data_IF_995908255708
#
_entry.id   IF_995908255708
#
_cell.length_a   1.000
_cell.length_b   1.000
_cell.length_c   1.000
_cell.angle_alpha   90.00
_cell.angle_beta   90.00
_cell.angle_gamma   90.00
#
_symmetry.space_group_name_H-M   'P 1'
#
loop_
_entity.id
_entity.type
_entity.pdbx_description
1 polymer ?
#
# COMPACT_ATOMS: atom_id res chain seq x y z
N UNK A 1 19.12 -14.75 28.95
CA UNK A 1 19.54 -14.29 27.86
C UNK A 1 18.66 -14.93 26.68
N UNK A 2 16.95 -15.44 26.71
CA UNK A 2 16.50 -16.13 25.91
C UNK A 2 15.25 -15.13 25.61
N UNK A 3 14.78 -14.52 26.22
CA UNK A 3 13.68 -13.87 26.18
C UNK A 3 13.48 -12.26 25.03
N UNK A 4 15.47 -11.99 25.86
CA UNK A 4 15.18 -10.16 25.12
C UNK A 4 15.84 -9.85 23.68
N UNK A 5 15.70 -11.20 22.82
CA UNK A 5 16.05 -11.23 21.53
C UNK A 5 14.89 -11.51 20.90
N UNK A 6 13.52 -11.45 20.87
CA UNK A 6 12.22 -11.74 20.02
C UNK A 6 11.60 -10.52 19.65
N UNK A 7 11.71 -9.32 20.24
CA UNK A 7 11.19 -7.96 19.48
C UNK A 7 11.59 -7.27 19.10
N UNK A 8 11.79 -7.01 17.64
CA UNK A 8 12.52 -6.00 17.00
C UNK A 8 11.20 -5.11 16.06
N UNK A 9 10.78 -4.01 17.04
CA UNK A 9 11.87 -3.21 17.66
C UNK A 9 11.95 -3.83 18.71
N UNK A 10 12.87 -3.18 20.23
CA UNK A 10 12.52 -3.49 21.35
C UNK A 10 11.56 -2.74 22.05
N UNK A 11 11.03 -3.70 23.29
CA UNK A 11 10.01 -2.83 23.97
C UNK A 11 10.58 -2.57 25.34
N UNK A 12 11.45 -2.39 26.07
CA UNK A 12 12.56 -1.90 26.45
C UNK A 12 13.71 -0.98 26.29
N UNK A 13 13.89 -0.13 27.29
CA UNK A 13 15.30 0.86 27.04
C UNK A 13 14.89 2.00 25.86
N UNK A 14 15.62 2.36 25.74
CA UNK A 14 15.70 3.79 25.35
C UNK A 14 16.46 2.93 23.19
N UNK A 15 15.47 3.64 22.30
CA UNK A 15 16.64 3.14 21.27
C UNK A 15 15.81 4.23 19.64
N UNK A 16 16.26 3.87 18.63
CA UNK A 16 16.16 4.73 17.82
C UNK A 16 15.41 4.27 16.63
N UNK A 17 14.38 4.20 15.63
CA UNK A 17 13.88 4.20 14.62
C UNK A 17 13.35 4.52 13.55
N UNK A 18 14.40 4.18 12.37
CA UNK A 18 14.02 5.29 11.37
C UNK A 18 13.06 4.22 9.68
N UNK A 19 12.17 5.28 9.37
CA UNK A 19 11.20 4.66 8.17
C UNK A 19 11.49 5.86 7.34
N UNK A 20 11.01 6.01 5.89
CA UNK A 20 10.88 6.82 4.76
C UNK A 20 9.59 6.37 4.55
N UNK A 21 9.63 7.44 3.58
CA UNK A 21 8.71 7.29 2.37
C UNK A 21 8.78 8.21 1.34
N UNK A 22 8.10 8.34 0.08
CA UNK A 22 8.24 9.16 -1.41
C UNK A 22 7.28 9.58 -1.28
N UNK A 23 7.35 10.47 -2.25
CA UNK A 23 5.93 11.30 -3.09
C UNK A 23 5.62 10.47 -4.22
N UNK A 24 4.37 10.99 -4.67
CA UNK A 24 3.66 10.25 -5.49
C UNK A 24 4.80 10.69 -7.49
N UNK A 25 5.75 11.40 -7.38
CA UNK A 25 5.80 11.43 -8.72
C UNK A 25 7.57 10.89 -8.36
N UNK A 26 7.81 9.71 -7.67
CA UNK A 26 9.08 9.30 -7.25
C UNK A 26 8.56 8.06 -8.78
N UNK A 27 9.77 7.78 -9.04
CA UNK A 27 9.56 6.58 -10.31
C UNK A 27 8.87 5.44 -9.96
N UNK A 28 9.20 4.91 -8.81
CA UNK A 28 8.43 3.87 -8.95
C UNK A 28 7.08 3.65 -8.15
N UNK A 29 6.70 5.09 -7.76
CA UNK A 29 5.43 5.56 -7.49
C UNK A 29 4.39 6.12 -8.71
N UNK A 30 5.50 6.14 -9.70
CA UNK A 30 4.63 6.69 -10.99
C UNK A 30 4.07 5.63 -11.64
N UNK A 31 5.10 4.73 -11.61
CA UNK A 31 4.53 3.00 -12.26
C UNK A 31 3.54 2.36 -11.05
N UNK A 32 3.21 2.42 -10.05
CA UNK A 32 2.75 1.96 -9.07
C UNK A 32 1.16 2.59 -9.87
N UNK A 33 0.85 3.71 -9.71
CA UNK A 33 -0.49 4.33 -10.26
C UNK A 33 -0.57 3.96 -11.48
N UNK A 34 0.35 4.46 -12.35
CA UNK A 34 -0.56 3.59 -13.65
C UNK A 34 -0.71 2.26 -13.27
N UNK A 35 -0.55 1.15 -13.24
CA UNK A 35 -0.63 -0.03 -12.55
C UNK A 35 -1.95 -0.28 -12.27
N UNK A 36 -2.25 0.47 -11.07
CA UNK A 36 -3.36 0.15 -10.11
C UNK A 36 -4.41 1.09 -11.18
N UNK A 37 -3.73 2.62 -12.34
CA UNK A 37 -5.48 2.65 -12.54
C UNK A 37 -5.89 2.11 -13.68
N UNK A 38 -5.12 1.34 -14.10
CA UNK A 38 -5.59 0.41 -15.61
C UNK A 38 -6.25 -0.44 -15.28
N UNK A 39 -5.93 -1.16 -13.39
CA UNK A 39 -6.93 -1.98 -12.81
C UNK A 39 -8.57 -1.47 -12.33
N UNK A 40 -8.62 -0.22 -12.26
CA UNK A 40 -9.35 0.77 -11.86
C UNK A 40 -10.37 0.90 -13.29
N UNK A 41 -9.44 1.44 -13.99
CA UNK A 41 -10.48 1.41 -15.27
C UNK A 41 -11.05 0.50 -15.82
N UNK A 42 -10.42 -0.82 -15.63
CA UNK A 42 -10.84 -2.48 -15.94
C UNK A 42 -11.78 -2.43 -15.17
N UNK A 43 -11.59 -2.69 -14.45
CA UNK A 43 -13.12 -2.62 -13.02
C UNK A 43 -14.16 -1.95 -13.10
N UNK A 44 -13.71 -0.66 -13.27
CA UNK A 44 -15.43 0.05 -13.84
C UNK A 44 -15.89 -0.14 -14.79
N UNK A 45 -15.15 -0.51 -15.92
CA UNK A 45 -16.09 -0.15 -17.67
C UNK A 45 -16.40 -2.08 -17.11
N UNK A 46 -15.66 -3.38 -16.54
CA UNK A 46 -16.61 -4.39 -16.60
C UNK A 46 -17.91 -4.42 -15.86
N UNK A 47 -17.85 -3.32 -15.05
CA UNK A 47 -18.82 -3.28 -14.23
C UNK A 47 -19.99 -2.62 -14.67
N UNK A 48 -19.96 -1.64 -15.50
CA UNK A 48 -20.87 -0.76 -16.46
C UNK A 48 -21.29 -1.65 -17.47
N UNK A 49 -20.35 -2.76 -18.25
CA UNK A 49 -21.00 -3.97 -19.27
C UNK A 49 -21.78 -5.06 -18.77
N UNK A 50 -21.29 -5.23 -17.67
CA UNK A 50 -21.89 -6.07 -16.78
C UNK A 50 -23.80 -5.44 -16.59
N UNK A 51 -23.60 -4.47 -16.17
CA UNK A 51 -24.91 -3.47 -15.63
C UNK A 51 -26.36 -3.89 -17.09
N UNK A 52 -25.44 -3.29 -18.39
CA UNK A 52 -26.05 -3.14 -19.66
C UNK A 52 -26.07 -4.52 -20.05
N UNK A 53 -25.84 -5.56 -19.58
CA UNK A 53 -25.91 -7.26 -19.73
C UNK A 53 -24.85 -7.56 -21.38
N UNK A 54 -23.83 -6.97 -21.04
CA UNK A 54 -23.20 -7.38 -22.38
C UNK A 54 -22.64 -8.65 -22.32
N UNK A 55 -22.91 -8.80 -23.98
CA UNK A 55 -22.05 -10.62 -24.01
C UNK A 55 -20.68 -9.88 -24.95
N UNK A 56 -19.82 -10.93 -24.72
CA UNK A 56 -18.99 -10.66 -25.87
C UNK A 56 -19.10 -11.46 -27.31
N UNK A 57 -18.54 -11.24 -28.41
CA UNK A 57 -18.74 -12.08 -29.71
C UNK A 57 -18.32 -13.47 -29.20
N UNK A 58 -17.41 -13.51 -28.27
CA UNK A 58 -17.12 -15.17 -27.94
C UNK A 58 -18.26 -15.65 -27.07
N UNK A 59 -19.29 -15.14 -26.74
CA UNK A 59 -20.48 -15.51 -26.10
C UNK A 59 -20.30 -15.48 -24.60
N UNK A 60 -19.05 -15.11 -23.81
CA UNK A 60 -18.62 -14.72 -22.61
C UNK A 60 -19.72 -13.59 -22.02
N UNK A 61 -20.87 -13.67 -20.96
CA UNK A 61 -20.66 -12.18 -20.57
C UNK A 61 -19.59 -11.76 -19.94
N UNK A 62 -19.88 -10.00 -19.55
CA UNK A 62 -19.39 -9.41 -19.08
C UNK A 62 -19.62 -9.62 -17.30
N UNK A 63 -18.50 -9.91 -16.68
CA UNK A 63 -18.90 -10.07 -15.07
C UNK A 63 -17.41 -9.64 -14.41
N UNK A 64 -17.47 -9.07 -13.41
CA UNK A 64 -16.74 -8.50 -12.96
C UNK A 64 -15.35 -9.95 -11.81
N UNK A 65 -16.30 -10.26 -11.39
CA UNK A 65 -16.47 -11.75 -10.68
C UNK A 65 -15.10 -12.29 -11.16
N UNK A 66 -14.90 -12.27 -12.89
CA UNK A 66 -14.08 -13.00 -14.13
C UNK A 66 -12.87 -12.12 -14.16
N UNK A 67 -13.06 -10.55 -13.90
CA UNK A 67 -11.69 -9.67 -13.86
C UNK A 67 -10.23 -10.41 -13.51
N UNK A 68 -9.46 -10.39 -14.22
CA UNK A 68 -7.86 -11.01 -13.66
C UNK A 68 -7.13 -10.19 -14.00
N UNK A 69 -6.29 -9.40 -13.17
CA UNK A 69 -5.27 -8.15 -13.72
C UNK A 69 -3.87 -8.76 -12.96
N UNK A 70 -2.76 -8.56 -13.42
CA UNK A 70 -1.75 -8.70 -12.93
C UNK A 70 -0.78 -7.87 -13.95
N UNK A 71 -1.22 -6.28 -13.62
CA UNK A 71 0.01 -5.23 -15.06
C UNK A 71 1.01 -4.32 -14.32
N UNK A 72 2.34 -4.60 -15.03
CA UNK A 72 3.76 -3.99 -14.10
C UNK A 72 3.82 -2.96 -15.56
N UNK A 73 4.25 -1.62 -14.85
CA UNK A 73 4.90 -0.68 -15.47
C UNK A 73 6.50 -0.62 -15.18
N UNK A 74 7.25 -0.20 -16.29
CA UNK A 74 7.93 0.63 -16.14
C UNK A 74 7.86 1.60 -16.82
N UNK A 75 8.51 2.93 -16.02
CA UNK A 75 9.12 4.14 -16.47
C UNK A 75 10.38 4.67 -16.34
N UNK A 76 10.96 5.40 -17.44
CA UNK A 76 12.18 6.09 -17.60
C UNK A 76 12.31 7.40 -18.52
N UNK A 77 13.29 7.81 -18.34
CA UNK A 77 13.46 9.05 -19.62
C UNK A 77 12.59 8.90 -21.03
N UNK A 78 11.65 9.91 -20.95
CA UNK A 78 10.93 10.17 -22.32
C UNK A 78 9.81 8.65 -22.61
N UNK A 79 9.63 7.70 -21.46
CA UNK A 79 9.67 6.36 -21.86
C UNK A 79 8.45 5.54 -20.74
N UNK A 80 6.94 4.65 -21.33
CA UNK A 80 6.71 4.26 -20.07
C UNK A 80 6.26 2.41 -21.46
N UNK A 81 6.33 1.80 -20.24
CA UNK A 81 6.47 0.03 -20.92
C UNK A 81 5.01 -0.05 -19.86
N UNK A 82 3.85 -0.71 -20.31
CA UNK A 82 2.83 -1.18 -19.33
C UNK A 82 2.58 -2.52 -19.96
N UNK A 83 3.05 -3.55 -19.13
CA UNK A 83 2.99 -5.05 -19.52
C UNK A 83 2.41 -6.16 -18.64
N UNK A 84 1.56 -7.32 -19.21
CA UNK A 84 1.22 -8.45 -18.07
C UNK A 84 0.44 -9.02 -18.74
N UNK A 85 -0.79 -9.67 -17.63
CA UNK A 85 -1.64 -10.59 -18.12
C UNK A 85 -3.23 -9.85 -17.80
N UNK A 86 -4.02 -10.15 -18.39
CA UNK A 86 -5.36 -9.41 -18.14
C UNK A 86 -6.16 -10.38 -18.94
N UNK A 87 -7.23 -10.75 -18.32
CA UNK A 87 -8.33 -10.97 -18.17
C UNK A 87 -9.66 -10.66 -17.98
N UNK A 88 -10.18 -9.82 -19.08
CA UNK A 88 -11.37 -9.13 -19.37
C UNK A 88 -12.58 -8.86 -20.36
N UNK A 89 -13.60 -8.42 -20.18
CA UNK A 89 -14.53 -8.10 -21.78
C UNK A 89 -14.18 -6.95 -22.01
N UNK A 90 -13.70 -5.85 -20.61
CA UNK A 90 -13.41 -4.36 -20.84
C UNK A 90 -12.78 -3.84 -22.17
N UNK A 91 -12.17 -2.64 -22.71
CA UNK A 91 -11.64 -2.50 -23.69
C UNK A 91 -11.04 -1.03 -22.91
N UNK A 92 -10.10 -0.59 -22.68
CA UNK A 92 -9.86 0.70 -21.78
C UNK A 92 -8.16 1.04 -22.41
N UNK A 93 -7.93 2.25 -22.83
CA UNK A 93 -7.13 2.96 -23.34
C UNK A 93 -5.97 3.51 -22.60
N UNK A 94 -4.94 2.04 -22.40
CA UNK A 94 -4.03 1.77 -21.21
C UNK A 94 -2.76 3.21 -21.63
N UNK A 95 -2.71 3.84 -22.84
CA UNK A 95 -1.85 5.05 -23.43
C UNK A 95 -2.94 6.25 -22.61
N UNK A 96 -4.28 6.60 -22.41
CA UNK A 96 -4.90 7.79 -22.73
C UNK A 96 -4.55 7.84 -20.45
N UNK A 97 -4.95 6.22 -19.95
CA UNK A 97 -4.77 6.30 -18.81
C UNK A 97 -3.40 6.37 -18.29
N UNK A 98 -2.30 6.09 -18.84
CA UNK A 98 -0.91 6.17 -18.42
C UNK A 98 -0.48 7.87 -18.44
N UNK A 99 -0.70 8.30 -19.42
CA UNK A 99 -0.90 9.89 -19.44
C UNK A 99 -1.42 10.87 -19.01
N UNK A 100 -2.42 10.38 -18.50
CA UNK A 100 -3.91 10.66 -17.13
C UNK A 100 -3.18 11.12 -16.02
N UNK A 101 -2.14 9.61 -15.89
CA UNK A 101 -1.92 9.50 -14.15
C UNK A 101 -0.63 10.51 -14.56
N UNK A 102 0.42 10.37 -15.19
CA UNK A 102 1.40 11.63 -15.49
C UNK A 102 0.90 12.94 -15.63
N UNK A 103 0.15 13.26 -16.08
CA UNK A 103 -0.42 14.58 -16.34
C UNK A 103 -0.91 14.87 -14.24
N UNK A 104 -1.49 13.96 -13.85
CA UNK A 104 -2.00 14.27 -12.42
C UNK A 104 -1.00 14.82 -11.57
N UNK A 105 0.08 13.77 -11.31
CA UNK A 105 1.55 14.02 -10.89
C UNK A 105 1.62 14.90 -11.11
N UNK A 106 1.66 15.87 -12.40
CA UNK A 106 2.49 16.92 -12.09
C UNK A 106 3.72 17.28 -13.73
N UNK A 107 3.87 15.89 -14.34
CA UNK A 107 4.86 15.80 -15.12
C UNK A 107 4.59 16.19 -16.16
N UNK A 108 4.31 17.71 -16.89
CA UNK A 108 3.34 18.59 -17.99
C UNK A 108 4.16 19.20 -19.09
N UNK A 109 5.87 19.11 -18.74
CA UNK A 109 6.89 19.95 -19.44
C UNK A 109 7.95 18.77 -20.15
N UNK A 110 8.34 18.99 -21.28
CA UNK A 110 8.94 18.43 -21.84
C UNK A 110 10.27 18.34 -21.24
N UNK A 111 10.97 19.49 -20.83
CA UNK A 111 11.83 19.75 -19.92
C UNK A 111 12.41 19.25 -19.08
N UNK A 112 11.70 18.53 -18.04
CA UNK A 112 11.63 17.50 -17.16
C UNK A 112 12.53 15.81 -17.94
N UNK A 113 12.66 15.64 -18.94
CA UNK A 113 12.64 14.66 -19.60
C UNK A 113 11.92 13.57 -19.34
N UNK A 114 10.70 14.05 -19.13
CA UNK A 114 9.43 12.86 -19.06
C UNK A 114 7.76 13.97 -19.03
N UNK A 115 7.05 13.60 -19.94
CA UNK A 115 5.77 14.80 -19.57
C UNK A 115 5.04 13.74 -20.51
N UNK A 116 3.65 14.12 -19.96
CA UNK A 116 2.29 13.22 -20.37
C UNK A 116 1.84 13.35 -21.87
N UNK A 117 2.34 14.63 -22.72
CA UNK A 117 1.93 14.94 -24.10
C UNK A 117 3.27 13.96 -24.94
N UNK A 118 4.49 14.14 -24.28
CA UNK A 118 5.69 13.77 -25.70
C UNK A 118 6.24 12.13 -24.82
N UNK A 119 5.87 11.86 -24.23
CA UNK A 119 6.74 10.45 -23.53
C UNK A 119 6.08 9.24 -24.36
N UNK A 120 6.61 8.09 -24.63
CA UNK A 120 6.04 7.08 -25.86
C UNK A 120 5.93 6.13 -24.65
N UNK A 121 4.35 5.94 -25.35
CA UNK A 121 4.08 4.97 -24.23
C UNK A 121 3.57 3.40 -25.13
N UNK A 122 4.06 2.35 -24.27
CA UNK A 122 3.91 1.08 -25.03
C UNK A 122 2.94 0.21 -24.22
N UNK A 123 2.16 -0.11 -24.65
CA UNK A 123 1.53 -1.69 -24.24
C UNK A 123 1.25 -3.12 -24.77
N UNK A 124 2.35 -3.93 -24.00
CA UNK A 124 2.65 -5.01 -24.04
C UNK A 124 2.11 -6.21 -23.22
N UNK A 125 0.61 -5.90 -23.33
CA UNK A 125 -0.05 -6.81 -22.35
C UNK A 125 -1.03 -7.92 -23.35
N UNK A 126 -0.96 -8.95 -23.03
CA UNK A 126 -1.76 -10.11 -22.93
C UNK A 126 -2.64 -10.95 -22.18
N UNK A 127 -3.56 -12.23 -22.85
CA UNK A 127 -4.17 -13.01 -22.45
C UNK A 127 -3.62 -14.02 -21.09
N UNK A 128 -4.24 -13.51 -19.89
CA UNK A 128 -3.63 -14.93 -18.91
C UNK A 128 -3.70 -16.33 -19.50
N UNK A 129 -2.69 -16.76 -19.04
CA UNK A 129 -2.19 -18.85 -19.48
C UNK A 129 -3.50 -19.11 -19.00
N UNK A 130 -4.18 -19.72 -19.92
CA UNK A 130 -5.51 -21.11 -19.70
C UNK A 130 -4.73 -22.45 -18.27
N UNK A 131 -3.31 -22.55 -18.35
CA UNK A 131 -3.08 -23.25 -16.72
C UNK A 131 -3.22 -22.61 -15.47
N UNK A 132 -2.65 -21.35 -15.35
CA UNK A 132 -2.52 -20.32 -14.44
C UNK A 132 -4.43 -20.52 -14.00
N UNK A 133 -5.46 -20.23 -15.04
CA UNK A 133 -6.38 -19.66 -15.08
C UNK A 133 -7.41 -20.69 -14.23
N UNK A 134 -6.68 -22.30 -15.09
CA UNK A 134 -7.86 -23.35 -14.17
C UNK A 134 -7.40 -23.77 -12.92
N UNK A 135 -6.45 -23.13 -11.98
CA UNK A 135 -6.07 -23.70 -10.84
C UNK A 135 -6.84 -21.78 -9.68
N UNK A 136 -6.96 -21.21 -10.57
CA UNK A 136 -7.51 -20.39 -9.76
C UNK A 136 -8.92 -19.79 -9.59
N UNK A 137 -9.18 -20.28 -10.68
CA UNK A 137 -11.04 -20.32 -11.46
C UNK A 137 -11.92 -21.14 -10.66
N UNK A 138 -11.31 -22.24 -9.96
CA UNK A 138 -11.97 -23.39 -9.34
C UNK A 138 -11.13 -23.73 -8.68
N UNK A 139 -10.95 -23.78 -6.82
CA UNK A 139 -10.56 -24.13 -5.92
C UNK A 139 -10.39 -25.77 -6.03
N UNK A 140 -8.99 -26.22 -5.48
CA UNK A 140 -8.48 -27.70 -5.18
C UNK A 140 -9.62 -28.37 -4.47
N UNK A 141 -10.85 -27.70 -3.51
CA UNK A 141 -11.60 -28.20 -2.66
C UNK A 141 -12.60 -28.56 -3.21
N UNK A 142 -13.29 -27.58 -4.11
CA UNK A 142 -13.82 -27.30 -5.07
C UNK A 142 -13.79 -28.30 -5.71
N UNK A 143 -12.66 -28.37 -6.76
CA UNK A 143 -12.62 -29.84 -8.00
C UNK A 143 -12.66 -31.34 -7.08
N UNK A 144 -11.96 -31.39 -5.89
CA UNK A 144 -12.50 -32.76 -5.14
C UNK A 144 -13.54 -33.09 -4.45
N UNK A 145 -14.61 -31.97 -5.13
CA UNK A 145 -15.33 -32.35 -4.14
C UNK A 145 -15.92 -32.30 -2.70
N UNK A 146 -14.27 -31.77 -2.22
CA UNK A 146 -14.62 -31.61 -0.55
C UNK A 146 -15.50 -30.77 0.01
N UNK A 147 -16.07 -29.35 -0.74
CA UNK A 147 -16.89 -28.60 -0.64
C UNK A 147 -18.06 -28.32 -1.32
N UNK A 148 -18.82 -27.84 -1.23
CA UNK A 148 -20.39 -26.89 -1.73
C UNK A 148 -20.09 -25.87 -1.06
N UNK A 149 -19.78 -24.87 -0.57
CA UNK A 149 -19.55 -24.13 -0.27
C UNK A 149 -19.29 -22.73 -1.23
N UNK A 150 -20.12 -21.77 -1.63
CA UNK A 150 -19.89 -20.95 -2.32
C UNK A 150 -18.18 -20.44 -2.34
N UNK A 151 -18.10 -19.86 -1.37
CA UNK A 151 -16.93 -18.85 -1.04
C UNK A 151 -15.82 -19.69 -1.16
N UNK A 152 -15.85 -21.11 -1.09
CA UNK A 152 -14.57 -22.16 -1.05
C UNK A 152 -13.91 -21.94 -2.89
N UNK A 153 -15.24 -21.45 -3.68
CA UNK A 153 -14.68 -21.69 -5.46
C UNK A 153 -13.59 -20.98 -5.78
N UNK A 154 -13.33 -19.98 -4.96
CA UNK A 154 -12.26 -18.78 -5.02
C UNK A 154 -10.95 -19.64 -5.02
N UNK A 155 -9.75 -20.28 -4.97
CA UNK A 155 -8.35 -20.20 -4.49
C UNK A 155 -7.71 -19.39 -4.40
N UNK A 156 -6.59 -19.55 -3.66
CA UNK A 156 -5.39 -18.30 -3.66
C UNK A 156 -4.82 -18.12 -4.72
N UNK A 157 -4.55 -17.14 -5.68
CA UNK A 157 -4.49 -16.53 -6.75
C UNK A 157 -2.70 -17.15 -7.27
N UNK A 158 -2.14 -17.16 -6.14
CA UNK A 158 -0.64 -17.40 -5.50
C UNK A 158 -0.26 -18.50 -4.27
N UNK A 159 0.92 -19.04 -4.33
CA UNK A 159 1.19 -19.25 -3.31
C UNK A 159 2.01 -18.14 -2.05
N UNK A 160 2.32 -17.73 -0.75
CA UNK A 160 3.29 -16.47 -0.12
C UNK A 160 2.51 -16.51 1.15
N UNK A 161 3.70 -15.81 1.88
CA UNK A 161 3.14 -15.32 3.17
C UNK A 161 2.85 -13.70 2.80
N UNK A 162 1.72 -13.45 3.90
CA UNK A 162 1.58 -11.93 3.79
C UNK A 162 1.48 -11.29 5.22
N UNK A 163 1.70 -10.09 5.68
CA UNK A 163 1.68 -10.10 7.01
C UNK A 163 0.85 -8.65 7.14
N UNK A 164 0.04 -8.41 7.98
CA UNK A 164 -0.74 -7.49 8.83
C UNK A 164 0.32 -6.73 10.30
N UNK A 165 -0.11 -5.47 10.45
CA UNK A 165 0.75 -5.00 11.77
C UNK A 165 -0.26 -3.67 11.82
N UNK A 166 -0.21 -3.65 13.40
CA UNK A 166 -0.95 -2.38 14.31
C UNK A 166 -0.40 -1.81 15.12
N UNK A 167 -0.48 -0.88 15.50
CA UNK A 167 0.18 -0.52 16.83
C UNK A 167 -0.37 0.83 17.23
N UNK A 168 -0.64 0.91 18.79
CA UNK A 168 -1.61 1.85 19.35
C UNK A 168 -0.87 3.50 19.55
N UNK A 169 0.85 3.63 18.77
CA UNK A 169 1.13 4.57 18.69
C UNK A 169 0.67 6.07 17.89
N UNK A 170 0.26 5.74 16.68
CA UNK A 170 -1.21 6.78 16.24
C UNK A 170 -2.68 6.91 16.28
N UNK A 171 -3.47 7.43 16.20
CA UNK A 171 -4.58 7.35 16.25
C UNK A 171 -5.03 6.42 14.89
N UNK A 172 -4.09 6.24 13.68
CA UNK A 172 -4.69 5.10 12.73
C UNK A 172 -4.06 3.67 13.06
N UNK A 173 -3.39 3.41 14.48
CA UNK A 173 -2.86 2.47 14.26
C UNK A 173 -1.71 1.79 13.45
N UNK A 174 -0.71 3.08 13.67
CA UNK A 174 0.74 2.64 12.32
C UNK A 174 1.78 3.20 13.45
N UNK A 175 2.98 2.80 13.24
CA UNK A 175 4.17 3.00 13.75
C UNK A 175 4.43 4.43 13.25
N UNK A 176 4.61 5.09 14.23
CA UNK A 176 4.62 6.50 13.80
C UNK A 176 6.11 6.99 13.07
N UNK A 177 7.07 6.52 13.01
CA UNK A 177 8.24 6.81 11.97
C UNK A 177 7.68 6.87 10.77
N UNK A 178 7.07 5.43 10.34
CA UNK A 178 6.13 5.48 9.11
C UNK A 178 5.10 6.44 8.34
N UNK A 179 4.35 6.34 9.71
CA UNK A 179 3.11 7.34 9.29
C UNK A 179 3.38 9.22 9.39
N UNK A 180 4.69 9.19 10.11
CA UNK A 180 5.15 10.82 9.79
C UNK A 180 5.90 10.56 8.13
N UNK A 181 6.60 9.67 7.99
CA UNK A 181 7.07 10.28 6.83
C UNK A 181 6.18 10.03 5.59
N UNK A 182 5.12 9.24 5.63
CA UNK A 182 4.26 9.25 4.77
C UNK A 182 3.44 10.63 4.64
N UNK A 183 3.15 11.00 6.07
CA UNK A 183 2.40 12.60 6.01
C UNK A 183 3.28 13.91 5.61
N UNK A 184 4.29 13.76 5.38
CA UNK A 184 5.41 14.75 4.52
C UNK A 184 5.73 14.56 3.67
N UNK A 185 5.50 13.55 2.67
CA UNK A 185 5.31 12.92 1.62
C UNK A 185 3.89 13.88 1.17
N UNK A 186 3.09 13.36 1.30
CA UNK A 186 1.71 13.79 1.23
C UNK A 186 1.84 15.39 1.20
N UNK A 187 2.20 15.72 2.65
CA UNK A 187 2.01 17.62 2.68
C UNK A 187 3.01 18.32 1.77
N UNK A 188 4.22 17.08 1.10
CA UNK A 188 5.12 17.63 0.42
C UNK A 188 4.60 17.89 -0.85
N UNK A 189 3.64 17.42 -1.51
CA UNK A 189 2.75 17.33 -2.69
C UNK A 189 1.88 17.95 -2.77
N UNK A 190 1.14 18.32 -1.36
CA UNK A 190 0.14 18.91 -1.47
C UNK A 190 0.48 20.23 -1.64
N UNK A 191 1.70 21.08 -0.79
CA UNK A 191 2.05 22.22 -1.02
C UNK A 191 2.43 22.86 -2.83
N UNK A 192 2.76 21.74 -3.10
CA UNK A 192 3.28 21.80 -5.02
C UNK A 192 1.64 21.87 -5.45
N UNK A 193 1.05 21.11 -5.21
CA UNK A 193 -0.05 21.41 -6.22
C UNK A 193 -1.12 22.71 -5.59
N UNK A 194 -0.97 23.05 -4.50
CA UNK A 194 -2.19 24.25 -4.02
C UNK A 194 -1.11 25.15 -4.59
N UNK A 195 -0.17 25.72 -4.94
CA UNK A 195 0.73 26.74 -5.71
C UNK A 195 1.81 27.29 -4.52
N UNK A 196 1.40 27.06 -3.04
CA UNK A 196 2.47 27.66 -1.74
C UNK A 196 3.54 27.51 -2.64
N UNK A 197 4.46 26.20 -2.68
CA UNK A 197 5.63 26.27 -3.14
C UNK A 197 5.75 25.97 -4.28
N UNK A 198 5.21 26.55 -5.45
CA UNK A 198 5.71 26.37 -7.19
C UNK A 198 6.52 25.91 -7.78
N UNK A 199 7.69 26.07 -6.79
CA UNK A 199 9.07 25.62 -7.68
C UNK A 199 9.66 24.13 -7.29
N UNK A 200 8.54 23.54 -6.21
CA UNK A 200 8.46 22.11 -6.05
C UNK A 200 8.39 21.41 -7.27
N UNK A 201 9.18 20.14 -7.82
CA UNK A 201 8.93 19.14 -8.56
C UNK A 201 8.49 17.84 -8.09
N UNK A 202 7.73 17.34 -8.62
CA UNK A 202 6.96 15.92 -8.27
C UNK A 202 7.69 14.96 -7.90
N UNK A 203 9.13 15.17 -8.02
CA UNK A 203 10.03 13.46 -7.79
C UNK A 203 10.69 14.37 -5.63
N UNK A 204 10.09 13.43 -4.91
CA UNK A 204 10.78 13.45 -3.66
C UNK A 204 10.83 12.09 -2.46
N UNK A 205 11.78 12.33 -1.69
CA UNK A 205 11.56 11.06 -0.19
C UNK A 205 11.27 12.13 0.95
N UNK A 206 11.17 11.37 1.81
CA UNK A 206 11.02 11.97 3.04
C UNK A 206 11.40 10.83 4.02
N UNK A 207 12.17 11.28 4.99
CA UNK A 207 12.82 9.69 6.20
C UNK A 207 12.74 10.44 7.21
N UNK A 208 12.63 10.00 8.79
CA UNK A 208 12.15 10.04 10.13
C UNK A 208 12.70 9.13 11.03
N UNK A 209 13.38 9.81 12.11
CA UNK A 209 13.73 8.71 12.86
C UNK A 209 13.44 9.57 14.02
N UNK A 210 12.80 8.44 14.69
CA UNK A 210 11.60 8.63 16.16
C UNK A 210 12.70 8.03 17.51
N UNK A 211 13.04 8.76 18.36
CA UNK A 211 13.10 8.11 19.37
C UNK A 211 12.06 7.66 20.51
N UNK A 212 12.52 6.28 20.93
CA UNK A 212 11.49 4.81 21.26
C UNK A 212 12.04 5.28 23.05
N UNK A 213 10.99 5.11 23.90
CA UNK A 213 11.09 4.64 25.05
C UNK A 213 10.40 3.77 25.79
N UNK A 214 10.96 2.99 26.32
CA UNK A 214 10.12 1.23 26.91
C UNK A 214 9.04 1.39 25.74
N UNK A 215 9.30 1.08 24.65
CA UNK A 215 8.06 0.81 23.35
C UNK A 215 7.11 1.86 22.94
N UNK A 216 7.60 2.95 23.56
CA UNK A 216 6.61 4.43 23.38
C UNK A 216 7.75 5.59 22.79
N UNK A 217 6.60 6.15 21.39
CA UNK A 217 7.43 7.13 21.02
C UNK A 217 7.69 8.47 21.12
N UNK A 218 8.53 8.72 21.34
CA UNK A 218 9.14 10.52 22.54
C UNK A 218 9.27 11.32 21.73
N UNK A 219 10.48 11.74 20.91
CA UNK A 219 10.43 12.68 19.84
C UNK A 219 11.20 12.07 18.44
N UNK A 220 11.17 13.19 17.89
CA UNK A 220 11.72 13.12 16.22
C UNK A 220 13.26 13.87 16.77
N UNK A 221 14.26 12.59 16.59
CA UNK A 221 15.28 12.96 16.31
C UNK A 221 16.12 13.71 14.73
N UNK A 222 15.49 12.92 13.69
CA UNK A 222 15.92 13.33 12.57
C UNK A 222 14.96 13.49 11.22
N UNK A 223 15.04 14.67 10.66
CA UNK A 223 14.24 14.33 9.82
C UNK A 223 14.96 15.18 7.88
N UNK A 224 14.77 14.31 7.19
CA UNK A 224 15.51 14.47 5.59
C UNK A 224 14.11 14.52 4.91
N UNK A 225 14.37 15.32 4.07
CA UNK A 225 13.37 15.48 3.13
C UNK A 225 14.48 15.53 1.62
N UNK A 226 14.46 15.23 0.41
CA UNK A 226 15.02 15.03 -0.87
C UNK A 226 13.46 15.59 -1.70
N UNK A 227 13.83 16.70 -2.20
CA UNK A 227 12.65 17.53 -3.32
C UNK A 227 13.48 17.66 -4.14
N UNK A 228 13.02 17.32 -5.52
CA UNK A 228 13.10 17.98 -6.77
C UNK A 228 12.68 19.27 -6.61
N UNK A 229 13.69 20.20 -7.29
CA UNK A 229 13.11 21.67 -7.67
C UNK A 229 13.43 22.41 -8.69
N UNK A 230 13.00 23.92 -8.94
CA UNK A 230 12.92 24.51 -10.27
C UNK A 230 14.79 24.72 -10.43
N UNK A 231 15.53 24.87 -11.57
CA UNK A 231 16.42 25.21 -11.69
C UNK A 231 17.14 26.76 -11.11
N UNK A 232 15.97 27.49 -11.75
CA UNK A 232 16.41 28.98 -11.17
C UNK A 232 16.06 28.91 -9.16
N UNK A 233 16.07 28.15 -8.86
CA UNK A 233 16.14 28.00 -7.02
C UNK A 233 17.61 27.37 -6.66
N UNK A 234 18.57 28.33 -6.39
CA UNK A 234 20.08 28.52 -6.02
C UNK A 234 20.02 28.36 -4.84
N UNK A 235 19.09 28.71 -3.93
CA UNK A 235 19.00 29.11 -2.23
C UNK A 235 18.74 27.77 -1.60
N UNK A 236 19.93 26.51 -1.17
CA UNK A 236 19.29 25.68 -0.54
C UNK A 236 18.83 25.97 0.65
N UNK A 237 19.34 26.80 1.54
CA UNK A 237 18.84 27.98 2.78
C UNK A 237 17.15 28.36 2.65
N UNK A 238 16.88 28.58 0.84
CA UNK A 238 15.30 29.07 1.29
C UNK A 238 14.67 28.08 1.33
N UNK A 239 15.13 27.16 0.21
CA UNK A 239 14.52 25.54 0.37
C UNK A 239 13.91 24.81 1.56
N UNK A 240 15.02 25.21 2.71
CA UNK A 240 15.04 24.34 3.95
C UNK A 240 13.89 25.20 4.80
N UNK A 241 14.10 26.40 4.97
CA UNK A 241 13.28 27.25 5.56
C UNK A 241 11.24 27.27 5.23
N UNK A 242 11.45 27.07 3.67
CA UNK A 242 9.88 26.86 3.38
C UNK A 242 9.57 25.67 3.34
N UNK A 243 10.31 24.48 3.37
CA UNK A 243 9.71 23.25 3.85
C UNK A 243 9.61 23.10 5.51
N UNK A 244 10.31 23.64 6.52
CA UNK A 244 10.27 23.82 7.81
C UNK A 244 8.81 24.46 7.84
N UNK A 245 8.62 25.60 7.27
CA UNK A 245 7.24 26.04 7.93
C UNK A 245 6.34 25.53 6.94
N UNK A 246 5.98 25.09 6.16
CA UNK A 246 4.92 24.84 4.97
C UNK A 246 4.48 22.93 5.36
N UNK A 247 5.87 22.55 5.34
CA UNK A 247 5.68 21.22 5.35
C UNK A 247 6.00 20.17 7.07
N UNK A 248 6.77 20.42 7.14
CA UNK A 248 7.85 19.86 8.59
C UNK A 248 6.68 20.71 9.75
N UNK A 249 6.59 21.81 9.94
CA UNK A 249 6.13 22.12 11.54
C UNK A 249 4.34 21.63 11.31
N UNK A 250 3.50 21.68 9.98
CA UNK A 250 2.18 21.69 10.24
C UNK A 250 1.75 19.92 10.42
N UNK A 251 2.58 19.50 9.93
CA UNK A 251 2.84 17.33 10.15
C UNK A 251 2.92 17.24 11.58
N UNK A 252 4.32 18.00 12.02
CA UNK A 252 4.47 17.67 13.75
C UNK A 252 3.19 18.48 14.74
N UNK A 253 3.11 19.71 13.99
CA UNK A 253 1.81 20.10 15.06
C UNK A 253 0.55 19.13 14.93
N UNK A 254 0.45 18.39 14.01
CA UNK A 254 -0.97 17.84 13.49
C UNK A 254 -1.16 16.38 14.69
N UNK A 255 0.20 15.99 14.73
CA UNK A 255 0.78 14.87 15.42
C UNK A 255 0.91 15.01 16.57
N UNK A 256 1.08 15.92 17.21
CA UNK A 256 1.32 16.64 18.40
C UNK A 256 2.91 15.90 18.87
N UNK A 257 3.78 15.78 18.10
CA UNK A 257 5.11 14.94 18.16
C UNK A 257 6.38 15.80 18.39
N UNK A 258 6.73 16.22 19.63
CA UNK A 258 8.09 16.97 19.47
C UNK A 258 9.02 16.59 19.01
N UNK A 259 9.64 17.76 18.31
CA UNK A 259 10.81 17.48 17.29
C UNK A 259 11.90 19.06 17.41
N UNK A 260 11.99 19.80 18.52
CA UNK A 260 12.54 21.05 18.37
C UNK A 260 13.98 20.70 18.56
N UNK A 261 14.69 19.69 19.03
CA UNK A 261 16.00 19.16 19.27
C UNK A 261 16.26 18.55 17.28
N UNK A 262 15.52 18.30 16.47
CA UNK A 262 15.72 17.45 15.27
C UNK A 262 16.79 17.85 14.55
N UNK A 263 17.86 17.27 14.00
CA UNK A 263 18.24 17.26 13.03
C UNK A 263 17.71 17.28 12.21
N UNK A 264 17.56 18.41 10.52
CA UNK A 264 17.14 18.87 9.82
C UNK A 264 17.66 18.81 8.28
N UNK A 265 17.53 17.77 7.42
CA UNK A 265 17.97 17.46 6.23
C UNK A 265 17.45 17.68 5.33
N UNK A 266 17.92 18.96 4.36
CA UNK A 266 16.69 18.62 3.15
C UNK A 266 17.65 19.44 2.14
N UNK A 267 17.87 18.31 0.73
CA UNK A 267 18.57 17.89 0.41
C UNK A 267 20.13 17.95 0.03
N UNK A 268 20.40 16.95 1.28
CA UNK A 268 22.00 17.19 1.65
C UNK A 268 23.01 16.83 0.88
N UNK A 269 22.60 16.69 -0.64
CA UNK A 269 23.80 16.68 -1.50
C UNK A 269 23.68 17.53 -2.74
N UNK A 270 22.98 18.69 -1.99
CA UNK A 270 22.76 20.34 -2.91
C UNK A 270 21.60 20.09 -3.52
N UNK A 271 21.92 20.25 -5.06
CA UNK A 271 20.63 20.77 -6.11
C UNK A 271 20.30 19.51 -6.30
N UNK A 272 18.80 19.16 -6.36
CA UNK A 272 18.20 18.10 -6.70
C UNK A 272 16.86 18.67 -8.15
N UNK A 273 17.63 18.71 -9.61
CA UNK A 273 17.08 19.72 -10.71
C UNK A 273 16.86 18.22 -11.44
N UNK A 274 17.37 17.59 -11.62
CA UNK A 274 17.58 16.61 -12.51
C UNK A 274 17.14 15.11 -11.58
N UNK A 275 15.33 15.06 -11.87
CA UNK A 275 14.74 13.55 -10.79
C UNK A 275 13.54 13.05 -11.81
N UNK A 276 12.85 12.34 -10.72
CA UNK A 276 11.75 11.70 -11.56
C UNK A 276 12.50 10.74 -12.32
N UNK A 277 11.48 10.16 -13.61
CA UNK A 277 11.55 9.44 -14.82
C UNK A 277 13.39 9.51 -15.41
N UNK A 278 13.48 10.57 -15.69
CA UNK A 278 14.47 11.00 -15.97
C UNK A 278 16.13 11.05 -15.46
N UNK A 279 15.91 10.96 -13.90
CA UNK A 279 16.89 10.75 -13.20
C UNK A 279 16.74 9.23 -12.77
N UNK A 280 15.93 8.23 -12.68
CA UNK A 280 15.96 6.83 -12.13
C UNK A 280 14.81 6.48 -12.79
N UNK A 281 15.03 4.97 -12.99
CA UNK A 281 14.24 4.07 -13.50
C UNK A 281 13.14 3.56 -12.32
N UNK A 282 11.61 3.43 -12.55
CA UNK A 282 10.88 3.19 -11.76
C UNK A 282 10.27 1.93 -12.57
N UNK A 283 9.94 1.02 -11.13
CA UNK A 283 8.96 0.18 -11.32
C UNK A 283 7.77 -0.18 -10.32
N UNK A 284 6.70 -0.71 -10.95
CA UNK A 284 5.92 -1.41 -10.38
C UNK A 284 6.20 -2.44 -9.07
N UNK A 285 5.75 -2.20 -7.74
CA UNK A 285 6.28 -2.98 -6.87
C UNK A 285 7.66 -3.04 -6.04
N UNK A 286 8.30 -1.69 -6.34
CA UNK A 286 9.62 -1.71 -5.77
C UNK A 286 9.87 -0.71 -4.35
N UNK A 287 8.43 -0.25 -4.23
CA UNK A 287 8.34 0.64 -2.86
C UNK A 287 7.47 -0.41 -1.81
N UNK A 288 7.37 -1.74 -1.74
CA UNK A 288 6.68 -2.35 -0.96
C UNK A 288 6.42 -2.03 0.51
N UNK A 289 8.04 -1.36 0.99
CA UNK A 289 8.31 -1.19 2.39
C UNK A 289 7.39 0.09 2.86
N UNK A 290 7.67 0.93 1.79
CA UNK A 290 7.12 2.05 1.61
C UNK A 290 5.33 1.79 1.78
N UNK A 291 4.67 0.95 1.04
CA UNK A 291 3.29 0.58 0.80
C UNK A 291 3.06 0.19 1.93
N UNK A 292 3.73 -0.36 3.17
CA UNK A 292 2.89 -1.08 4.38
C UNK A 292 3.54 -0.51 5.76
N UNK A 293 4.62 -0.85 6.29
CA UNK A 293 4.64 -0.14 7.39
C UNK A 293 6.51 0.51 7.76
N UNK A 294 6.94 0.68 6.67
CA UNK A 294 8.29 1.30 6.38
C UNK A 294 9.11 0.56 7.49
N UNK A 295 8.82 -0.99 7.61
CA UNK A 295 10.08 -1.75 7.95
C UNK A 295 10.16 -2.20 9.40
N UNK A 296 8.62 -1.56 9.83
CA UNK A 296 8.10 -1.84 11.40
C UNK A 296 8.04 -3.09 11.61
N UNK A 297 6.76 -3.57 10.56
CA UNK A 297 6.47 -4.74 10.69
C UNK A 297 7.21 -5.75 9.68
N UNK A 298 6.98 -7.25 9.35
CA UNK A 298 7.12 -8.15 8.82
C UNK A 298 7.11 -7.59 6.89
N UNK A 299 7.72 -8.07 6.27
CA UNK A 299 6.85 -8.14 4.40
C UNK A 299 7.15 -9.78 4.37
N UNK A 300 5.96 -9.74 3.42
CA UNK A 300 5.86 -11.49 2.90
C UNK A 300 6.88 -11.03 1.30
N UNK A 301 7.18 -9.74 0.77
CA UNK A 301 7.82 -9.58 -0.86
C UNK A 301 6.39 -9.41 -1.59
N UNK A 302 5.74 -9.68 -1.40
CA UNK A 302 4.63 -9.70 -2.68
C UNK A 302 4.45 -8.02 -3.07
N UNK A 303 4.17 -7.56 -4.13
CA UNK A 303 3.82 -6.21 -4.49
C UNK A 303 2.27 -6.06 -4.56
N UNK A 304 1.65 -4.87 -4.45
CA UNK A 304 -0.02 -4.71 -4.43
C UNK A 304 -0.03 -4.18 -5.41
N UNK A 305 0.36 -3.57 -5.99
CA UNK A 305 -0.13 -2.22 -7.66
C UNK A 305 -0.16 -3.31 -8.36
N UNK A 306 -0.91 -2.98 -9.49
CA UNK A 306 -2.16 -3.82 -10.68
C UNK A 306 -2.04 -5.15 -10.58
N UNK A 307 -2.17 -5.48 -8.86
CA UNK A 307 -2.95 -6.85 -9.08
C UNK A 307 -4.03 -6.83 -8.56
N UNK A 308 -5.33 -7.31 -9.11
CA UNK A 308 -6.65 -8.00 -8.71
C UNK A 308 -6.89 -8.68 -7.46
N UNK A 309 -7.81 -8.60 -6.73
CA UNK A 309 -8.74 -9.05 -5.40
C UNK A 309 -7.83 -10.31 -5.21
N UNK A 310 -8.05 -11.17 -6.77
CA UNK A 310 -7.93 -12.80 -6.11
C UNK A 310 -6.54 -12.91 -5.99
N UNK A 311 -5.31 -12.21 -6.45
CA UNK A 311 -4.32 -12.25 -5.91
C UNK A 311 -3.96 -12.30 -4.17
N UNK A 312 -3.65 -13.00 -3.52
CA UNK A 312 -3.38 -12.76 -1.93
C UNK A 312 -2.36 -12.10 -1.68
N UNK A 313 -1.28 -12.03 -2.26
CA UNK A 313 -0.22 -10.99 -1.71
C UNK A 313 -0.83 -9.26 -1.70
N UNK A 314 -1.99 -9.23 -2.33
CA UNK A 314 -2.38 -7.60 -1.99
C UNK A 314 -3.89 -8.32 -1.15
N UNK A 315 -4.84 -9.00 -0.95
CA UNK A 315 -5.75 -9.07 -0.63
C UNK A 315 -5.64 -9.43 0.84
N UNK A 316 -5.03 -10.69 0.84
CA UNK A 316 -5.03 -11.25 1.76
C UNK A 316 -3.65 -10.30 3.02
N UNK A 317 -2.90 -9.36 2.67
CA UNK A 317 -2.19 -8.21 3.00
C UNK A 317 -3.20 -7.31 3.69
N UNK A 318 -4.07 -7.23 3.07
CA UNK A 318 -5.24 -6.03 3.50
C UNK A 318 -6.57 -6.67 4.68
N UNK A 319 -6.61 -7.87 4.35
CA UNK A 319 -7.13 -8.72 5.50
C UNK A 319 -6.38 -9.23 6.90
N UNK A 320 -4.55 -9.05 6.65
CA UNK A 320 -4.15 -9.03 8.02
C UNK A 320 -3.79 -7.70 8.60
N UNK A 321 -3.65 -6.54 7.94
CA UNK A 321 -4.21 -5.30 8.21
C UNK A 321 -5.20 -4.97 9.15
N UNK A 322 -6.70 -5.69 8.58
CA UNK A 322 -7.49 -5.34 8.83
C UNK A 322 -8.02 -6.36 10.65
N UNK A 323 -7.34 -7.10 10.64
CA UNK A 323 -7.23 -8.28 11.58
C UNK A 323 -6.15 -7.55 12.93
N UNK A 324 -4.81 -7.11 12.55
CA UNK A 324 -4.25 -6.39 13.50
C UNK A 324 -5.09 -5.33 13.97
N UNK A 325 -5.35 -4.18 13.01
CA UNK A 325 -5.97 -3.13 13.67
C UNK A 325 -7.41 -3.41 14.26
N UNK A 326 -7.96 -4.52 14.23
CA UNK A 326 -9.03 -4.24 15.00
C UNK A 326 -8.73 -5.50 16.30
N UNK A 327 -7.56 -6.25 16.76
CA UNK A 327 -7.24 -6.71 17.92
C UNK A 327 -6.58 -5.65 18.80
N UNK A 328 -5.64 -4.14 17.96
CA UNK A 328 -5.28 -3.31 18.87
C UNK A 328 -6.35 -2.81 19.11
N UNK A 329 -7.36 -2.19 18.49
CA UNK A 329 -8.33 -1.29 18.60
C UNK A 329 -9.46 -1.80 19.83
N UNK A 330 -9.19 -3.29 19.92
CA UNK A 330 -10.20 -3.81 20.79
C UNK A 330 -9.61 -4.02 22.04
N UNK A 331 -8.02 -2.99 22.51
CA UNK A 331 -7.46 -3.02 23.05
C UNK A 331 -6.65 -4.42 24.12
N UNK A 332 -6.93 -5.31 22.97
CA UNK A 332 -6.64 -6.71 23.84
C UNK A 332 -5.11 -7.09 23.31
N UNK A 333 -4.31 -6.34 22.50
CA UNK A 333 -2.46 -6.00 22.94
C UNK A 333 -1.87 -4.45 22.40
N UNK A 334 -1.10 -3.85 22.34
CA UNK A 334 -0.59 -2.51 22.52
C UNK A 334 0.16 -2.53 20.73
N UNK A 335 0.34 -3.94 20.56
CA UNK A 335 1.10 -4.04 19.50
C UNK A 335 0.50 -5.49 18.97
N UNK A 336 0.34 -5.89 17.61
CA UNK A 336 -0.26 -7.07 16.80
C UNK A 336 0.31 -6.69 15.40
N UNK A 337 1.26 -8.11 15.01
CA UNK A 337 1.44 -8.96 14.05
C UNK A 337 0.42 -10.01 13.53
N UNK A 338 -0.16 -10.40 12.41
CA UNK A 338 -0.82 -11.50 11.84
C UNK A 338 -0.05 -11.95 10.48
N UNK A 339 0.52 -12.98 10.43
CA UNK A 339 1.09 -13.70 9.20
C UNK A 339 -0.15 -14.60 8.73
N UNK A 340 -0.37 -14.78 7.57
CA UNK A 340 -1.47 -15.44 6.80
C UNK A 340 -0.24 -16.25 5.34
N UNK A 341 -0.71 -17.36 5.26
CA UNK A 341 0.03 -17.88 4.45
C UNK A 341 -0.65 -18.89 3.35
N UNK A 342 -1.12 -18.94 2.27
CA UNK A 342 -1.43 -19.57 1.03
C UNK A 342 -0.94 -20.79 0.23
N UNK A 343 -1.74 -21.32 -0.38
CA UNK A 343 -0.81 -22.29 -1.58
C UNK A 343 -1.90 -22.06 -2.77
N UNK A 344 -1.37 -21.92 -4.10
CA UNK A 344 -2.12 -21.72 -5.05
C UNK A 344 -3.28 -22.55 -5.30
N UNK A 345 -4.05 -22.20 -5.56
CA UNK A 345 -5.66 -22.73 -5.83
C UNK A 345 -5.96 -23.15 -4.20
N UNK A 346 -5.41 -23.37 -3.55
CA UNK A 346 -6.61 -23.78 -2.34
C UNK A 346 -7.84 -22.29 -1.59
N UNK A 347 -8.49 -23.14 -1.13
CA UNK A 347 -9.36 -22.01 -0.51
C UNK A 347 -8.88 -21.66 0.53
N UNK A 348 -8.08 -22.44 1.25
CA UNK A 348 -7.92 -21.99 2.87
C UNK A 348 -6.64 -21.32 3.42
N UNK A 349 -6.31 -20.74 4.24
CA UNK A 349 -4.98 -20.13 4.58
C UNK A 349 -4.55 -21.59 5.29
N UNK A 350 -3.36 -21.50 4.89
CA UNK A 350 -2.03 -22.84 5.73
C UNK A 350 -1.93 -22.49 7.05
N UNK A 351 -1.30 -21.80 7.29
CA UNK A 351 -1.37 -21.02 8.52
C UNK A 351 -2.11 -19.34 8.67
N UNK A 352 -2.62 -19.58 10.30
CA UNK A 352 -2.56 -18.20 10.89
C UNK A 352 -1.51 -17.68 11.85
N UNK A 353 -0.85 -17.05 12.32
CA UNK A 353 0.17 -16.70 13.25
C UNK A 353 -0.45 -15.55 13.52
N UNK A 354 -0.46 -15.07 15.36
CA UNK A 354 -0.67 -13.82 15.59
C UNK A 354 0.42 -13.79 16.70
N UNK A 355 1.31 -12.05 16.30
CA UNK A 355 2.37 -12.13 17.17
C UNK A 355 2.02 -10.74 18.42
N UNK A 356 1.61 -10.75 19.52
CA UNK A 356 1.61 -9.36 20.32
C UNK A 356 2.74 -8.82 20.90
N UNK A 357 3.82 -9.42 20.78
CA UNK A 357 5.65 -8.91 20.94
C UNK A 357 5.71 -8.74 22.48
N UNK A 358 4.62 -9.81 23.05
CA UNK A 358 4.45 -9.52 24.62
C UNK A 358 3.43 -8.39 25.19
N UNK A 359 2.87 -7.67 24.58
CA UNK A 359 1.94 -6.90 25.07
C UNK A 359 0.59 -7.06 25.04
N UNK A 360 0.30 -8.64 25.23
CA UNK A 360 -1.11 -8.74 25.23
C UNK A 360 -1.87 -8.19 26.52
N UNK A 361 -2.74 -8.00 26.35
CA UNK A 361 -3.59 -7.61 27.80
C UNK A 361 -4.63 -8.83 28.18
N UNK A 362 -4.26 -9.93 27.25
CA UNK A 362 -5.08 -11.18 27.70
C UNK A 362 -4.05 -12.68 27.40
N UNK A 363 -4.64 -13.38 27.69
CA UNK A 363 -4.35 -14.68 26.89
C UNK A 363 -4.23 -14.74 25.62
N UNK A 364 -2.74 -14.88 24.99
CA UNK A 364 -2.44 -15.02 23.38
C UNK A 364 -2.90 -15.72 22.70
N UNK A 365 -3.43 -17.51 23.78
CA UNK A 365 -4.28 -18.45 22.93
C UNK A 365 -5.58 -17.76 22.43
N UNK A 366 -5.92 -17.03 23.31
CA UNK A 366 -7.89 -16.52 22.99
C UNK A 366 -7.30 -15.21 22.41
N UNK A 367 -6.47 -14.69 21.91
CA UNK A 367 -6.54 -13.58 20.54
C UNK A 367 -6.15 -14.62 19.28
N UNK A 368 -5.64 -15.49 19.33
CA UNK A 368 -5.82 -16.21 18.58
C UNK A 368 -7.20 -16.98 17.68
N UNK A 369 -7.89 -17.79 19.03
CA UNK A 369 -9.11 -18.32 18.96
C UNK A 369 -10.33 -17.58 18.62
N UNK A 370 -9.91 -16.24 19.13
CA UNK A 370 -10.86 -14.79 18.80
C UNK A 370 -10.72 -14.68 17.43
N UNK A 371 -9.64 -14.18 16.80
CA UNK A 371 -9.25 -14.38 15.49
C UNK A 371 -9.52 -14.62 14.22
N UNK A 372 -9.36 -16.30 14.57
CA UNK A 372 -10.08 -17.14 13.97
C UNK A 372 -11.47 -17.88 13.66
N UNK A 373 -11.89 -17.08 15.05
CA UNK A 373 -13.35 -17.07 14.53
C UNK A 373 -14.32 -16.21 14.05
N UNK A 374 -13.89 -14.96 14.78
CA UNK A 374 -14.11 -13.17 13.86
C UNK A 374 -14.20 -13.31 12.75
N UNK A 375 -12.66 -13.84 11.49
CA UNK A 375 -12.57 -13.59 10.54
C UNK A 375 -12.18 -14.92 9.60
N UNK A 376 -12.77 -14.64 8.61
CA UNK A 376 -12.89 -15.68 7.74
C UNK A 376 -12.08 -15.23 6.55
N UNK A 377 -11.20 -16.13 6.58
CA UNK A 377 -9.51 -15.47 5.67
C UNK A 377 -9.31 -16.02 4.57
N UNK A 378 -10.50 -16.98 4.08
CA UNK A 378 -10.55 -17.70 2.71
C UNK A 378 -10.63 -16.24 2.01
N UNK A 379 -9.83 -16.83 1.03
CA UNK A 379 -9.77 -15.55 -0.87
C UNK A 379 -11.32 -15.33 -0.89
N UNK A 380 -12.08 -15.74 -1.09
CA UNK A 380 -13.69 -15.52 -1.35
C UNK A 380 -14.25 -14.77 -0.23
N UNK A 381 -14.35 -15.14 1.12
CA UNK A 381 -14.38 -14.05 2.05
C UNK A 381 -13.83 -12.77 2.32
N UNK A 382 -12.25 -13.08 1.97
CA UNK A 382 -11.59 -11.66 2.17
C UNK A 382 -12.14 -10.64 1.12
N UNK A 383 -12.53 -10.67 -0.25
CA UNK A 383 -13.14 -10.60 -1.40
C UNK A 383 -14.38 -9.70 -0.72
N UNK A 384 -15.39 -10.90 -0.57
CA UNK A 384 -16.76 -10.09 -0.30
C UNK A 384 -16.41 -9.40 1.17
N UNK A 385 -15.80 -9.80 2.16
CA UNK A 385 -16.10 -8.78 3.63
C UNK A 385 -15.23 -7.19 3.52
N UNK A 386 -14.03 -7.42 3.04
CA UNK A 386 -13.32 -5.78 1.92
C UNK A 386 -13.67 -5.35 0.67
N UNK A 387 -14.85 -6.00 0.30
CA UNK A 387 -15.97 -5.28 -0.80
C UNK A 387 -14.33 -4.93 -2.19
N UNK A 388 -13.60 -5.59 -2.13
CA UNK A 388 -12.85 -5.92 -3.07
C UNK A 388 -12.49 -5.50 -4.14
N UNK A 389 -14.39 -5.69 -5.38
CA UNK A 389 -14.00 -5.64 -6.23
C UNK A 389 -14.84 -4.12 -6.89
N UNK A 390 -14.40 -2.91 -6.50
CA UNK A 390 -14.46 -1.59 -6.98
C UNK A 390 -13.42 -1.07 -7.48
N UNK A 391 -13.33 -0.48 -8.40
CA UNK A 391 -12.54 0.92 -8.51
C UNK A 391 -11.92 1.44 -7.39
N UNK A 392 -10.75 1.08 -6.74
CA UNK A 392 -10.45 1.91 -5.31
C UNK A 392 -9.27 1.69 -5.34
N UNK A 393 -8.45 1.53 -6.26
CA UNK A 393 -6.56 0.85 -6.19
C UNK A 393 -6.19 1.89 -6.70
N UNK A 394 -6.61 2.58 -7.26
CA UNK A 394 -5.49 3.83 -7.76
C UNK A 394 -5.17 4.75 -6.43
N UNK A 395 -5.97 4.99 -5.90
CA UNK A 395 -5.86 6.05 -4.54
C UNK A 395 -4.91 5.32 -3.19
N UNK A 396 -4.46 3.87 -3.18
CA UNK A 396 -3.59 3.20 -2.68
C UNK A 396 -2.50 3.63 -3.06
N UNK A 397 -2.18 3.88 -4.33
CA UNK A 397 -0.47 3.51 -4.65
C UNK A 397 0.13 4.61 -4.30
N UNK A 398 -0.41 5.69 -3.58
CA UNK A 398 0.56 6.66 -3.06
C UNK A 398 0.35 7.20 -1.55
N UNK A 399 1.81 7.36 -0.77
CA UNK A 399 1.39 7.52 0.74
C UNK A 399 0.93 6.57 1.61
N UNK A 400 1.53 5.21 1.23
CA UNK A 400 1.03 3.95 1.85
C UNK A 400 -0.37 3.28 1.54
N UNK A 401 -0.45 1.99 1.77
CA UNK A 401 -1.75 1.34 1.99
C UNK A 401 -3.02 1.58 3.16
N UNK A 402 -1.68 1.68 3.80
CA UNK A 402 -2.29 1.46 5.25
C UNK A 402 -2.26 2.83 6.32
N UNK A 403 -3.12 2.82 7.16
CA UNK A 403 -3.08 4.20 8.19
C UNK A 403 -3.77 5.66 7.65
N UNK A 404 -4.73 5.28 6.75
CA UNK A 404 -5.42 5.95 5.94
C UNK A 404 -6.96 6.16 5.99
N UNK A 405 -7.36 6.76 6.40
CA UNK A 405 -9.32 7.10 6.94
C UNK A 405 -9.92 7.45 5.49
N UNK A 406 -9.50 6.76 4.32
CA UNK A 406 -10.14 6.66 3.13
C UNK A 406 -11.90 5.68 3.28
N UNK A 407 -13.01 6.11 3.37
CA UNK A 407 -13.77 5.40 3.17
C UNK A 407 -13.83 4.08 2.71
N UNK A 408 -13.28 3.84 0.99
CA UNK A 408 -12.97 2.87 0.29
C UNK A 408 -11.89 2.09 1.22
N UNK A 409 -10.93 2.65 1.94
CA UNK A 409 -10.00 1.51 2.49
C UNK A 409 -10.87 0.64 3.67
N UNK A 410 -11.28 -0.25 2.92
CA UNK A 410 -12.31 -1.15 4.01
C UNK A 410 -11.53 -1.79 4.98
N UNK A 411 -10.45 -2.42 4.62
CA UNK A 411 -9.11 -2.60 5.48
C UNK A 411 -8.88 -2.17 7.21
N UNK A 412 -9.00 -0.71 6.60
CA UNK A 412 -8.66 0.22 8.03
C UNK A 412 -9.63 0.21 8.99
N UNK A 413 -11.05 -0.58 8.77
CA UNK A 413 -12.72 -0.25 9.42
C UNK A 413 -12.38 -1.29 11.00
N UNK A 414 -12.69 -0.70 11.97
CA UNK A 414 -12.68 -1.53 13.53
C UNK A 414 -13.71 -1.42 13.37
N UNK A 415 -14.78 -2.64 13.24
CA UNK A 415 -15.86 -3.07 12.76
C UNK A 415 -16.26 -4.51 13.59
N UNK A 416 -14.93 -5.16 14.42
CA UNK A 416 -14.70 -6.09 14.78
C UNK A 416 -14.40 -6.17 16.33
N UNK A 417 -14.61 -4.78 16.49
CA UNK A 417 -13.95 -4.75 17.98
C UNK A 417 -14.86 -5.52 18.92
N UNK A 418 -15.95 -5.60 18.81
CA UNK A 418 -17.10 -5.67 20.34
C UNK A 418 -17.05 -7.33 20.04
N UNK A 419 -16.60 -7.83 18.77
CA UNK A 419 -17.15 -9.52 18.41
C UNK A 419 -15.59 -10.21 19.13
N UNK A 420 -13.99 -9.30 19.06
CA UNK A 420 -13.35 -10.39 19.32
C UNK A 420 -13.66 -9.48 21.26
N UNK A 421 -13.73 -9.01 22.07
CA UNK A 421 -13.93 -8.78 23.03
C UNK A 421 -15.05 -9.69 23.62
N UNK A 422 -16.12 -9.79 23.08
CA UNK A 422 -16.86 -10.86 23.76
C UNK A 422 -16.40 -12.65 23.52
N UNK A 423 -15.29 -12.84 22.41
CA UNK A 423 -14.65 -13.58 21.98
C UNK A 423 -13.56 -14.20 23.37
N UNK A 424 -13.03 -12.73 23.48
CA UNK A 424 -12.05 -12.86 24.82
C UNK A 424 -12.80 -12.42 26.32
N UNK A 425 -13.93 -12.55 26.40
CA UNK A 425 -14.45 -12.43 28.16
C UNK A 425 -14.47 -10.98 28.36
N UNK A 426 -14.28 -10.17 27.46
CA UNK A 426 -14.35 -8.71 28.33
C UNK A 426 -15.88 -8.20 28.01
#
# INVERSE_FOLDING_TARGET
>A
MSEELRSIPPQHGSFVFTSESVTEGHPDKIADQISDAVLDAILAKEIELQEQGYIAPNGVPANVENVRCACETLVTTGTVIVAGEIRTQAYVDVQEIARGVIRRIGYNRAKFGFDCETCGVMSLIHEQSPDIAQGVDESFETQTGATTDPIDLIGAGDQGMMFGYASNETKTLMPMPHYLASRLAERLSAVRHDGTLPYLRPDGKTQVTVRYEDGKPVEVTTIVISTQHAAEIEDMGKIKADLIEHVIAPVMAAENMPWDGADIYVNPTGRFVVGGPMGDTGLTGRKIIVDTYGGYGRHGGGAFSGKDCTKVDRSAAYAARWVAKNVVAAGLADRCEVELAYAIGVSKPLSIMVDTFGTAHVAEDKIVEAVEKTFDLRPGAIIRDLDLRRPIYEKTAAYGHFGREDPDFTWEKTDRVEELKATCGL
#
